data_IF_804782127804
#
_entry.id   IF_804782127804
#
_cell.length_a   1.000
_cell.length_b   1.000
_cell.length_c   1.000
_cell.angle_alpha   90.00
_cell.angle_beta   90.00
_cell.angle_gamma   90.00
#
_symmetry.space_group_name_H-M   'P 1'
#
loop_
_entity.id
_entity.type
_entity.pdbx_description
1 polymer ?
#
# COMPACT_ATOMS: atom_id res chain seq x y z
N UNK A 1 -18.30 7.56 -12.23
CA UNK A 1 -16.85 8.64 -12.83
C UNK A 1 -17.44 9.59 -13.41
N UNK A 2 -16.59 10.74 -12.89
CA UNK A 2 -17.20 12.14 -13.86
C UNK A 2 -17.03 12.18 -15.22
N UNK A 3 -17.61 12.99 -16.02
CA UNK A 3 -17.21 12.61 -17.48
C UNK A 3 -15.74 12.99 -17.33
N UNK A 4 -15.18 14.24 -16.45
CA UNK A 4 -13.68 14.09 -16.91
C UNK A 4 -12.51 13.13 -16.47
N UNK A 5 -12.90 12.17 -15.70
CA UNK A 5 -12.26 11.19 -15.18
C UNK A 5 -12.05 10.23 -16.34
N UNK A 6 -13.34 10.03 -17.14
CA UNK A 6 -13.60 9.18 -18.53
C UNK A 6 -12.93 9.47 -19.55
N UNK A 7 -12.43 11.14 -19.85
CA UNK A 7 -11.66 11.73 -20.85
C UNK A 7 -10.43 11.27 -20.28
N UNK A 8 -9.39 11.74 -19.12
CA UNK A 8 -8.31 11.55 -18.91
C UNK A 8 -7.84 10.16 -18.85
N UNK A 9 -8.95 8.89 -18.27
CA UNK A 9 -8.59 7.55 -18.71
C UNK A 9 -8.72 7.24 -20.76
N UNK A 10 -9.19 7.71 -20.97
CA UNK A 10 -8.97 7.71 -22.55
C UNK A 10 -8.03 8.19 -22.90
N UNK A 11 -7.52 9.56 -22.77
CA UNK A 11 -6.77 10.51 -23.30
C UNK A 11 -4.85 9.62 -22.90
N UNK A 12 -4.92 8.70 -22.17
CA UNK A 12 -4.08 8.17 -21.42
C UNK A 12 -3.54 6.44 -21.01
N UNK A 13 -4.44 5.93 -22.41
CA UNK A 13 -5.05 4.53 -22.39
C UNK A 13 -3.57 4.04 -22.85
N UNK A 14 -3.13 4.87 -23.93
CA UNK A 14 -1.81 4.25 -24.46
C UNK A 14 -0.28 4.41 -24.16
N UNK A 15 -0.58 5.28 -22.46
CA UNK A 15 0.70 5.24 -21.72
C UNK A 15 0.81 3.73 -21.07
N UNK A 16 2.44 3.53 -20.66
CA UNK A 16 2.96 2.39 -20.36
C UNK A 16 3.92 2.99 -19.42
N UNK A 17 4.03 3.84 -18.87
CA UNK A 17 5.09 4.21 -17.86
C UNK A 17 4.77 3.93 -16.29
N UNK A 18 3.52 4.57 -16.24
CA UNK A 18 3.21 5.13 -14.99
C UNK A 18 1.78 4.72 -14.96
N UNK A 19 1.11 4.28 -13.87
CA UNK A 19 -0.60 4.40 -13.60
C UNK A 19 -0.68 5.39 -12.51
N UNK A 20 -1.89 6.02 -12.79
CA UNK A 20 -2.40 6.71 -11.65
C UNK A 20 -3.40 6.63 -11.40
N UNK A 21 -3.75 5.87 -9.93
CA UNK A 21 -5.41 4.91 -9.61
C UNK A 21 -5.83 6.71 -8.55
N UNK A 22 -6.90 6.68 -8.90
CA UNK A 22 -7.58 7.88 -8.14
C UNK A 22 -8.70 7.12 -7.28
N UNK A 23 -8.96 6.73 -6.01
CA UNK A 23 -9.63 6.44 -4.96
C UNK A 23 -10.92 7.38 -4.29
N UNK A 24 -11.97 7.49 -4.77
CA UNK A 24 -12.79 8.43 -4.89
C UNK A 24 -14.34 7.38 -4.17
N UNK A 25 -14.65 8.28 -2.83
CA UNK A 25 -15.36 7.26 -2.16
C UNK A 25 -14.91 5.44 -1.70
N UNK A 26 -13.73 5.86 -1.12
CA UNK A 26 -12.94 4.03 -1.35
C UNK A 26 -13.14 4.06 0.88
N UNK A 27 -13.25 3.07 0.71
CA UNK A 27 -12.87 2.67 2.53
C UNK A 27 -12.28 1.60 2.65
N UNK A 28 -11.12 1.33 3.71
CA UNK A 28 -10.60 -0.10 3.57
C UNK A 28 -11.32 -1.05 3.91
N UNK A 29 -11.85 -0.57 5.34
CA UNK A 29 -12.99 -1.77 5.86
C UNK A 29 -14.16 -1.84 5.04
N UNK A 30 -14.61 -1.13 4.18
CA UNK A 30 -15.65 -1.74 3.17
C UNK A 30 -15.11 -2.53 2.17
N UNK A 31 -13.43 -2.75 1.57
CA UNK A 31 -13.28 -3.24 1.02
C UNK A 31 -13.04 -4.82 1.30
N UNK A 32 -12.49 -4.47 2.50
CA UNK A 32 -11.70 -6.07 3.17
C UNK A 32 -13.29 -6.79 3.35
N UNK A 33 -14.39 -6.19 3.78
CA UNK A 33 -15.80 -6.93 4.19
C UNK A 33 -16.28 -7.16 2.57
N UNK A 34 -16.13 -6.84 1.96
CA UNK A 34 -16.52 -7.06 0.28
C UNK A 34 -16.46 -8.26 -0.02
N UNK A 35 -15.02 -8.13 0.36
CA UNK A 35 -13.79 -9.45 -0.91
C UNK A 35 -14.27 -10.51 0.08
N UNK A 36 -14.64 -10.45 1.33
CA UNK A 36 -14.93 -11.33 2.96
C UNK A 36 -16.48 -12.24 2.43
N UNK A 37 -16.92 -11.03 1.91
CA UNK A 37 -18.66 -11.92 1.84
C UNK A 37 -18.49 -12.38 -0.15
N UNK A 38 -17.82 -11.68 -1.01
CA UNK A 38 -17.49 -12.73 -2.39
C UNK A 38 -17.15 -13.74 -1.98
N UNK A 39 -16.27 -14.22 -1.54
CA UNK A 39 -15.63 -15.72 -0.65
C UNK A 39 -16.69 -16.36 -0.01
N UNK A 40 -17.55 -15.77 0.85
CA UNK A 40 -18.06 -16.47 1.73
C UNK A 40 -19.59 -17.02 1.02
N UNK A 41 -19.96 -16.38 -0.29
CA UNK A 41 -20.53 -16.83 -1.41
C UNK A 41 -20.38 -17.70 -1.86
N UNK A 42 -18.97 -17.85 -2.48
CA UNK A 42 -18.67 -18.97 -3.41
C UNK A 42 -18.31 -20.09 -2.31
N UNK A 43 -18.43 -20.26 -1.50
CA UNK A 43 -18.68 -21.53 -0.42
C UNK A 43 -19.69 -21.75 -0.22
N UNK A 44 -20.87 -20.88 0.54
CA UNK A 44 -22.15 -21.33 0.12
C UNK A 44 -23.06 -21.76 -1.05
N UNK A 45 -21.92 -21.41 -2.33
CA UNK A 45 -21.90 -22.09 -3.63
C UNK A 45 -21.73 -23.25 -3.58
N UNK A 46 -20.76 -23.83 -2.95
CA UNK A 46 -20.16 -24.76 -3.29
C UNK A 46 -19.10 -25.08 -4.32
N UNK A 47 -18.64 -23.57 -4.55
CA UNK A 47 -17.85 -23.20 -5.60
C UNK A 47 -16.29 -23.33 -4.89
N UNK A 48 -15.96 -23.11 -3.67
CA UNK A 48 -15.17 -23.45 -2.57
C UNK A 48 -15.29 -23.66 -1.50
N UNK A 49 -13.64 -24.50 -1.02
CA UNK A 49 -14.16 -24.66 0.42
C UNK A 49 -13.69 -23.93 1.73
N UNK A 50 -14.22 -23.88 2.63
CA UNK A 50 -13.77 -22.70 3.57
C UNK A 50 -12.28 -22.80 4.16
N UNK A 51 -11.56 -23.96 3.63
CA UNK A 51 -9.97 -24.09 3.79
C UNK A 51 -9.27 -23.35 2.94
N UNK A 52 -10.19 -23.07 1.75
CA UNK A 52 -9.16 -22.59 0.36
C UNK A 52 -9.55 -20.89 0.72
N UNK A 53 -9.80 -20.41 1.70
CA UNK A 53 -10.00 -19.07 1.52
C UNK A 53 -8.62 -18.74 2.83
N UNK A 54 -7.31 -18.10 1.70
CA UNK A 54 -6.37 -17.25 2.17
C UNK A 54 -6.34 -16.19 2.04
N UNK A 55 -5.06 -15.42 2.57
CA UNK A 55 -4.34 -14.40 2.44
C UNK A 55 -4.71 -13.97 1.21
N UNK A 56 -4.42 -14.27 -0.02
CA UNK A 56 -3.89 -14.53 -1.37
C UNK A 56 -5.37 -14.26 -2.01
N UNK A 57 -6.28 -15.64 -1.47
CA UNK A 57 -7.41 -15.30 -2.41
C UNK A 57 -8.41 -14.15 -1.72
N UNK A 58 -8.25 -13.35 -0.36
CA UNK A 58 -8.62 -12.27 -0.06
C UNK A 58 -8.08 -11.06 -0.79
N UNK A 59 -6.75 -10.90 -0.94
CA UNK A 59 -6.62 -9.93 -1.48
C UNK A 59 -6.40 -10.04 -3.18
N UNK A 60 -7.04 -11.30 -3.88
CA UNK A 60 -7.45 -10.84 -5.41
C UNK A 60 -8.81 -11.00 -5.18
N UNK A 61 -9.64 -10.67 -4.24
CA UNK A 61 -10.65 -10.09 -3.97
C UNK A 61 -10.85 -8.14 -3.66
N UNK A 62 -9.76 -7.81 -3.66
CA UNK A 62 -10.23 -6.40 -2.89
C UNK A 62 -10.26 -5.50 -4.52
N UNK A 63 -10.42 -4.34 -4.34
CA UNK A 63 -10.51 -3.69 -5.40
C UNK A 63 -9.45 -3.17 -5.77
N UNK A 64 -8.17 -3.57 -5.61
CA UNK A 64 -7.07 -3.24 -6.13
C UNK A 64 -5.90 -4.28 -6.51
N UNK A 65 -6.79 -5.26 -6.79
CA UNK A 65 -6.09 -6.59 -6.86
C UNK A 65 -5.46 -7.02 -7.98
N UNK A 66 -5.64 -5.90 -9.00
CA UNK A 66 -4.87 -4.96 -10.09
C UNK A 66 -3.80 -4.32 -9.89
N UNK A 67 -3.41 -4.26 -9.24
CA UNK A 67 -2.10 -3.40 -8.64
C UNK A 67 -0.86 -4.07 -7.86
N UNK A 68 0.37 -4.26 -7.51
CA UNK A 68 1.20 -3.92 -6.46
C UNK A 68 0.98 -3.64 -5.06
N UNK A 69 1.14 -4.48 -4.09
CA UNK A 69 0.89 -3.44 -2.86
C UNK A 69 2.07 -2.20 -2.84
N UNK A 70 1.73 -1.34 -1.95
CA UNK A 70 2.31 -0.15 -2.19
C UNK A 70 3.62 -0.48 -1.17
N UNK A 71 4.88 0.44 -1.91
CA UNK A 71 6.24 0.25 -1.20
C UNK A 71 5.64 1.98 -0.11
N UNK A 72 5.62 2.98 -0.41
CA UNK A 72 5.69 4.36 0.41
C UNK A 72 3.95 4.37 0.43
N UNK A 73 3.51 4.89 1.38
CA UNK A 73 2.33 5.77 1.63
C UNK A 73 2.68 7.19 2.59
N UNK A 74 2.60 8.05 1.45
CA UNK A 74 2.79 9.56 2.16
C UNK A 74 1.76 10.07 2.91
N UNK A 75 1.78 10.62 3.52
CA UNK A 75 0.41 11.07 4.40
C UNK A 75 1.10 12.78 4.51
N UNK A 76 0.08 13.67 3.82
CA UNK A 76 0.29 15.26 4.04
C UNK A 76 -0.34 15.89 5.42
N UNK A 77 -0.39 17.01 5.56
CA UNK A 77 -1.15 17.73 6.53
C UNK A 77 -0.85 17.18 8.31
N UNK A 78 0.66 16.94 8.52
CA UNK A 78 0.39 16.47 9.71
C UNK A 78 -0.32 15.71 9.99
N UNK A 79 -1.16 14.94 9.61
CA UNK A 79 -1.60 13.36 10.05
C UNK A 79 -1.05 12.57 9.70
N UNK A 80 -1.20 12.15 11.27
CA UNK A 80 -0.43 10.28 11.16
C UNK A 80 -1.67 9.45 11.62
N UNK A 81 -2.36 9.43 10.75
CA UNK A 81 -3.29 8.44 10.97
C UNK A 81 -3.39 7.59 9.50
N UNK A 82 -4.11 6.84 8.81
CA UNK A 82 -4.17 6.08 7.63
C UNK A 82 -6.00 6.34 7.26
N UNK A 83 -6.44 6.50 8.60
CA UNK A 83 -8.06 7.26 7.88
C UNK A 83 -8.64 6.00 7.36
N UNK A 84 -8.97 4.97 7.15
CA UNK A 84 -9.71 3.92 6.50
C UNK A 84 -8.96 3.84 4.84
N UNK A 85 -7.85 4.16 4.65
CA UNK A 85 -7.03 4.07 3.67
C UNK A 85 -6.57 3.02 3.21
N UNK A 86 -6.69 2.19 2.27
CA UNK A 86 -5.92 0.61 1.58
C UNK A 86 -5.30 0.31 3.45
N UNK A 87 -6.36 -0.68 3.87
CA UNK A 87 -5.79 -0.83 5.20
C UNK A 87 -4.68 -2.33 5.47
N UNK A 88 -5.75 -3.57 4.34
CA UNK A 88 -4.94 -4.39 3.63
C UNK A 88 -3.70 -3.93 3.11
N UNK A 89 -2.95 -3.42 1.96
CA UNK A 89 -2.52 -2.87 0.53
C UNK A 89 -1.31 -2.46 1.75
N UNK A 90 -1.66 -1.82 2.77
CA UNK A 90 -0.33 -0.79 3.50
C UNK A 90 0.19 -1.33 4.59
N UNK A 91 0.24 -3.00 4.66
CA UNK A 91 0.30 -3.67 5.89
C UNK A 91 2.02 -3.79 5.94
N UNK A 92 2.59 -3.87 4.63
CA UNK A 92 3.59 -3.65 4.97
C UNK A 92 4.59 -2.51 4.23
N UNK A 93 4.07 -1.61 4.00
CA UNK A 93 4.29 -0.24 3.58
C UNK A 93 5.23 0.51 4.49
N UNK A 94 6.03 1.11 3.81
CA UNK A 94 6.72 2.43 4.98
C UNK A 94 6.03 3.42 4.62
N UNK A 95 5.89 4.39 5.46
CA UNK A 95 4.82 5.26 5.68
C UNK A 95 6.03 6.64 5.84
N UNK A 96 5.88 8.31 5.80
CA UNK A 96 6.44 9.40 5.16
C UNK A 96 5.42 10.45 5.47
N UNK A 97 5.60 10.64 6.75
CA UNK A 97 4.50 12.17 7.25
C UNK A 97 5.11 13.53 7.10
N UNK A 98 4.40 14.21 6.80
CA UNK A 98 4.55 15.63 6.46
C UNK A 98 4.13 16.52 6.79
N UNK A 99 3.93 17.80 7.36
CA UNK A 99 3.57 19.15 7.62
C UNK A 99 2.81 19.30 6.63
N UNK A 100 3.24 19.37 5.02
CA UNK A 100 3.10 20.54 3.69
C UNK A 100 1.58 19.79 3.77
N UNK A 101 0.87 20.78 3.83
CA UNK A 101 -0.73 21.11 2.79
C UNK A 101 -0.86 20.20 1.66
N UNK A 102 -1.58 19.73 1.20
CA UNK A 102 -1.83 18.95 -0.20
C UNK A 102 -1.17 19.70 -1.61
N UNK A 103 -1.94 21.23 -1.56
CA UNK A 103 -1.26 22.23 -2.30
C UNK A 103 -0.35 22.80 -2.72
N UNK A 104 0.40 22.78 -1.39
CA UNK A 104 1.77 22.86 -1.45
C UNK A 104 3.06 21.90 -1.42
N UNK A 105 2.18 20.55 -1.52
CA UNK A 105 3.47 19.62 -1.24
C UNK A 105 3.56 19.29 -3.09
N UNK A 106 4.87 19.92 -3.21
CA UNK A 106 5.69 20.06 -4.85
C UNK A 106 6.25 18.93 -5.05
N UNK A 107 7.29 18.95 -5.91
CA UNK A 107 8.25 18.34 -6.24
C UNK A 107 10.03 17.78 -5.38
N UNK A 108 9.82 19.05 -4.58
CA UNK A 108 10.93 18.99 -3.32
C UNK A 108 10.12 18.15 -2.49
N UNK A 109 8.88 18.21 -2.13
CA UNK A 109 8.36 17.44 -1.00
C UNK A 109 8.54 15.93 -1.10
N UNK A 110 8.47 15.62 -2.81
CA UNK A 110 8.53 14.43 -3.22
C UNK A 110 9.60 13.54 -3.05
N UNK A 111 11.09 14.62 -3.45
CA UNK A 111 11.90 13.66 -3.19
C UNK A 111 12.44 13.80 -2.21
N UNK A 112 11.77 14.67 -0.82
CA UNK A 112 12.12 14.56 0.31
C UNK A 112 11.58 12.93 1.30
N UNK A 113 10.67 12.84 0.90
CA UNK A 113 9.95 11.48 0.88
C UNK A 113 10.83 10.25 0.42
N UNK A 114 11.01 10.69 -0.97
CA UNK A 114 11.89 9.23 -1.68
C UNK A 114 13.42 8.75 -1.07
N UNK A 115 13.25 10.22 -0.70
CA UNK A 115 15.49 10.01 0.58
C UNK A 115 14.85 9.36 1.43
N UNK A 116 14.06 9.63 2.17
CA UNK A 116 13.67 9.10 3.64
C UNK A 116 13.46 7.62 3.26
N UNK A 117 12.41 7.16 2.14
CA UNK A 117 12.30 5.94 1.79
C UNK A 117 13.85 4.83 1.13
N UNK A 118 14.62 5.59 0.60
CA UNK A 118 16.02 4.96 0.48
C UNK A 118 17.03 4.78 1.62
N UNK A 119 16.70 5.67 2.25
CA UNK A 119 17.61 5.41 3.24
C UNK A 119 17.05 4.89 4.79
N UNK A 120 15.93 3.91 4.48
CA UNK A 120 15.47 2.87 5.20
C UNK A 120 16.07 1.35 5.12
N UNK A 121 15.90 0.51 5.74
CA UNK A 121 16.37 -0.60 5.88
C UNK A 121 14.78 -1.66 6.17
N UNK A 122 14.38 -2.02 5.17
CA UNK A 122 13.69 -3.25 4.75
C UNK A 122 13.38 -4.05 5.82
N UNK A 123 13.26 -4.69 7.10
CA UNK A 123 13.46 -5.77 7.45
C UNK A 123 12.63 -6.70 7.57
N UNK A 124 11.16 -6.53 6.66
CA UNK A 124 10.36 -7.51 7.06
C UNK A 124 10.07 -8.43 8.23
N UNK A 125 9.66 -7.80 8.99
CA UNK A 125 10.04 -8.14 10.62
C UNK A 125 11.24 -9.24 10.93
N UNK A 126 12.13 -8.93 10.07
CA UNK A 126 13.36 -9.43 10.31
C UNK A 126 14.07 -8.87 11.89
N UNK A 127 14.79 -10.08 12.49
CA UNK A 127 15.91 -9.50 13.45
C UNK A 127 16.90 -9.30 13.07
N UNK A 128 18.02 -8.26 13.33
CA UNK A 128 19.63 -8.36 12.86
C UNK A 128 19.61 -9.03 14.31
N UNK A 129 20.71 -9.68 13.50
CA UNK A 129 21.82 -10.76 14.02
C UNK A 129 22.53 -9.92 14.93
N UNK A 130 22.96 -9.84 16.21
CA UNK A 130 23.38 -9.40 17.10
C UNK A 130 24.86 -9.68 17.06
N UNK A 131 25.22 -10.60 16.76
CA UNK A 131 26.55 -11.29 16.60
C UNK A 131 27.71 -10.26 15.90
N UNK A 132 28.25 -9.37 15.64
CA UNK A 132 29.07 -8.41 14.77
C UNK A 132 29.87 -7.53 16.04
N UNK A 133 30.10 -7.82 17.31
CA UNK A 133 30.51 -6.43 18.06
C UNK A 133 31.64 -7.54 18.94
N UNK A 134 32.00 -8.49 19.14
CA UNK A 134 33.03 -8.89 20.34
C UNK A 134 34.18 -9.50 19.80
N UNK A 135 35.03 -9.47 18.45
CA UNK A 135 36.11 -9.68 18.15
C UNK A 135 37.24 -9.11 17.65
N UNK A 136 37.43 -7.62 18.39
CA UNK A 136 38.11 -7.19 17.79
C UNK A 136 39.18 -6.23 19.19
N UNK A 137 38.76 -7.19 20.10
CA UNK A 137 39.54 -5.87 21.70
C UNK A 137 40.44 -7.07 22.39
N UNK A 138 40.91 -8.35 21.78
CA UNK A 138 42.05 -9.22 22.40
C UNK A 138 43.65 -9.73 21.62
N UNK A 139 44.00 -8.82 21.35
CA UNK A 139 45.83 -8.49 20.98
C UNK A 139 46.19 -7.94 21.06
N UNK A 140 46.90 -7.58 22.34
CA UNK A 140 47.92 -6.62 22.42
C UNK A 140 48.47 -7.27 23.51
#
# INVERSE_FOLDING_TARGET
PTRRSSDLEQATRANKRTSLNIALDYGGQWDITHAARQLAEEVARGERTSDSVTEETLAARLSTAHLPDPDLCIRTAGEHRLSNFLLWQLAYAEYYFCDALWPDFDAEQVQLALRSYADRERRFGGRLDSNQSDEDQGRA
#
